data_IF_048194860005
#
_entry.id   IF_048194860005
#
_cell.length_a   1.000
_cell.length_b   1.000
_cell.length_c   1.000
_cell.angle_alpha   90.00
_cell.angle_beta   90.00
_cell.angle_gamma   90.00
#
_symmetry.space_group_name_H-M   'P 1'
#
loop_
_entity.id
_entity.type
_entity.pdbx_description
1 polymer ?
#
# COMPACT_ATOMS: atom_id res chain seq x y z
N UNK A 1 -22.65 21.30 -0.74
CA UNK A 1 -21.81 21.07 0.44
C UNK A 1 -21.81 22.08 1.42
N UNK A 2 -22.23 22.70 2.22
CA UNK A 2 -21.52 24.07 2.98
C UNK A 2 -20.85 23.92 4.07
N UNK A 3 -19.89 24.71 3.97
CA UNK A 3 -18.48 24.59 4.73
C UNK A 3 -18.65 24.16 6.63
N UNK A 4 -20.20 24.90 6.68
CA UNK A 4 -20.53 24.67 8.07
C UNK A 4 -21.01 23.21 8.09
N UNK A 5 -21.33 22.87 7.50
CA UNK A 5 -21.82 21.54 7.74
C UNK A 5 -20.79 20.53 7.86
N UNK A 6 -19.74 20.87 7.12
CA UNK A 6 -18.99 19.41 7.52
C UNK A 6 -17.90 20.11 9.52
N UNK A 7 -18.10 21.36 9.32
CA UNK A 7 -17.41 21.62 10.82
C UNK A 7 -18.36 21.02 11.83
N UNK A 8 -19.76 21.15 11.43
CA UNK A 8 -20.48 20.56 12.54
C UNK A 8 -20.17 19.14 12.63
N UNK A 9 -20.65 18.22 11.50
CA UNK A 9 -20.19 17.02 11.83
C UNK A 9 -18.62 16.57 11.93
N UNK A 10 -17.60 17.16 11.56
CA UNK A 10 -16.41 17.14 12.47
C UNK A 10 -16.71 17.51 13.88
N UNK A 11 -17.81 18.22 14.43
CA UNK A 11 -17.14 18.51 16.26
C UNK A 11 -18.20 17.73 16.94
N UNK A 12 -18.56 16.62 15.95
CA UNK A 12 -19.38 15.15 17.08
C UNK A 12 -18.05 14.39 16.81
N UNK A 13 -17.06 13.91 16.28
CA UNK A 13 -15.97 13.77 16.47
C UNK A 13 -14.87 14.22 17.56
N UNK A 14 -15.54 15.15 18.13
CA UNK A 14 -14.40 15.84 19.31
C UNK A 14 -14.21 15.31 20.51
N UNK A 15 -15.23 14.02 21.08
CA UNK A 15 -15.57 12.98 22.19
C UNK A 15 -14.68 12.50 22.28
N UNK A 16 -14.53 12.04 20.49
CA UNK A 16 -13.48 10.57 20.42
C UNK A 16 -11.69 11.13 20.26
N UNK A 17 -11.70 12.24 20.36
CA UNK A 17 -10.43 12.59 20.54
C UNK A 17 -9.64 11.86 21.32
N UNK A 18 -9.51 11.56 22.63
CA UNK A 18 -8.91 11.08 23.51
C UNK A 18 -8.72 9.43 23.35
N UNK A 19 -9.40 9.29 22.29
CA UNK A 19 -9.41 7.72 22.06
C UNK A 19 -7.52 7.24 21.28
N UNK A 20 -7.54 8.31 20.59
CA UNK A 20 -6.10 8.96 19.50
C UNK A 20 -5.65 8.89 20.35
N UNK A 21 -5.34 9.36 21.17
CA UNK A 21 -3.81 10.23 21.93
C UNK A 21 -2.87 8.69 22.14
N UNK A 22 -3.77 7.42 22.70
CA UNK A 22 -2.29 6.11 22.81
C UNK A 22 -2.48 4.84 21.59
N UNK A 23 -3.66 5.76 20.19
CA UNK A 23 -3.87 4.72 19.34
C UNK A 23 -2.51 4.10 18.64
N UNK A 24 -2.34 3.26 18.97
CA UNK A 24 -0.82 2.17 17.43
C UNK A 24 -1.50 2.27 16.46
N UNK A 25 -2.78 2.75 15.90
CA UNK A 25 -2.95 2.56 14.45
C UNK A 25 -2.23 4.60 14.04
N UNK A 26 -2.68 5.41 14.84
CA UNK A 26 -1.63 6.28 14.70
C UNK A 26 -1.16 6.66 14.14
N UNK A 27 -0.53 7.09 12.50
CA UNK A 27 0.44 7.14 12.08
C UNK A 27 1.11 8.61 12.37
N UNK A 28 0.41 9.78 12.13
CA UNK A 28 0.78 11.07 12.16
C UNK A 28 0.53 11.63 13.89
N UNK A 29 0.67 11.22 14.59
CA UNK A 29 0.46 11.94 16.03
C UNK A 29 -0.58 12.40 16.28
N UNK A 30 -1.52 12.79 15.70
CA UNK A 30 -2.83 14.02 15.27
C UNK A 30 -4.19 12.75 15.75
N UNK A 31 -4.80 13.72 15.98
CA UNK A 31 -6.02 13.17 16.44
C UNK A 31 -6.92 12.40 14.97
N UNK A 32 -7.32 11.22 15.57
CA UNK A 32 -7.72 10.29 13.88
C UNK A 32 -6.01 9.87 12.44
N UNK A 33 -5.27 10.36 12.90
CA UNK A 33 -3.96 10.16 12.34
C UNK A 33 -4.17 8.49 11.55
N UNK A 34 -4.93 7.67 11.73
CA UNK A 34 -5.38 6.19 11.29
C UNK A 34 -5.75 6.40 9.59
N UNK A 35 -6.16 7.77 9.56
CA UNK A 35 -6.94 7.90 7.86
C UNK A 35 -5.56 8.61 7.24
N UNK A 36 -5.49 8.32 5.84
CA UNK A 36 -4.72 9.10 4.85
C UNK A 36 -5.40 9.41 3.62
N UNK A 37 -4.60 9.89 2.73
CA UNK A 37 -5.27 10.15 1.13
C UNK A 37 -4.26 10.06 0.51
N UNK A 38 -4.30 9.47 -0.73
CA UNK A 38 -3.38 9.48 -2.33
C UNK A 38 -4.12 10.45 -3.15
N UNK A 39 -3.44 11.32 -3.09
CA UNK A 39 -4.17 12.61 -4.62
C UNK A 39 -3.65 11.98 -5.67
N UNK A 40 -5.09 12.07 -6.62
CA UNK A 40 -5.07 12.29 -7.79
C UNK A 40 -4.52 13.44 -8.80
N UNK A 41 -4.15 13.44 -9.69
CA UNK A 41 -3.64 12.50 -10.46
C UNK A 41 -2.28 11.69 -9.69
N UNK A 42 -2.40 10.31 -9.71
CA UNK A 42 -0.95 9.98 -9.43
C UNK A 42 -0.03 9.96 -10.46
N UNK A 43 1.49 10.57 -10.00
CA UNK A 43 2.28 10.78 -11.03
C UNK A 43 3.00 9.97 -11.97
N UNK A 44 3.69 10.02 -12.84
CA UNK A 44 4.42 9.13 -13.67
C UNK A 44 5.61 8.47 -12.80
N UNK A 45 6.33 9.26 -12.13
CA UNK A 45 7.33 9.07 -11.21
C UNK A 45 6.68 8.24 -10.07
N UNK A 46 5.25 7.98 -9.27
CA UNK A 46 4.71 7.33 -8.74
C UNK A 46 4.65 6.29 -9.02
N UNK A 47 4.26 5.70 -10.76
CA UNK A 47 3.72 4.72 -10.72
C UNK A 47 5.29 3.87 -11.33
N UNK A 48 6.02 4.69 -11.49
CA UNK A 48 7.74 4.02 -12.49
C UNK A 48 8.20 3.55 -10.56
N UNK A 49 8.22 4.37 -9.63
CA UNK A 49 8.76 3.90 -8.52
C UNK A 49 8.18 2.38 -8.37
N UNK A 50 6.84 2.53 -8.33
CA UNK A 50 5.91 1.05 -7.67
C UNK A 50 6.90 0.23 -8.66
N UNK A 51 6.61 0.11 -10.17
CA UNK A 51 7.03 -1.07 -10.89
C UNK A 51 8.73 -1.12 -10.39
N UNK A 52 9.42 -0.29 -9.75
CA UNK A 52 10.94 -0.64 -9.61
C UNK A 52 11.08 -1.17 -8.17
N UNK A 53 9.76 -1.05 -7.61
CA UNK A 53 9.91 -1.96 -6.05
C UNK A 53 9.77 -3.25 -6.08
N UNK A 54 9.11 -4.10 -7.04
CA UNK A 54 8.57 -5.65 -7.98
C UNK A 54 9.82 -6.40 -7.46
N UNK A 55 9.55 -7.54 -7.01
CA UNK A 55 10.54 -8.59 -6.56
C UNK A 55 10.50 -9.08 -8.09
N UNK A 56 12.26 -9.38 -8.22
CA UNK A 56 12.17 -10.26 -9.19
C UNK A 56 13.41 -11.46 -8.90
N UNK A 57 13.80 -12.06 -10.00
CA UNK A 57 15.05 -13.19 -9.56
C UNK A 57 16.04 -13.12 -8.35
N UNK A 58 16.54 -12.61 -8.20
CA UNK A 58 17.18 -12.03 -7.20
C UNK A 58 16.76 -12.44 -5.86
N UNK A 59 15.43 -12.46 -5.38
CA UNK A 59 14.52 -12.95 -4.16
C UNK A 59 13.28 -13.70 -5.31
N UNK A 60 14.00 -15.44 -5.37
CA UNK A 60 12.98 -15.97 -6.10
C UNK A 60 11.34 -16.64 -5.38
N UNK A 61 11.71 -17.04 -4.28
CA UNK A 61 10.24 -16.88 -3.21
C UNK A 61 9.14 -15.78 -3.27
N UNK A 62 9.85 -14.81 -3.20
CA UNK A 62 8.91 -13.70 -3.57
C UNK A 62 8.65 -13.38 -4.82
N UNK A 63 9.17 -13.64 -5.56
CA UNK A 63 8.70 -13.62 -7.11
C UNK A 63 7.66 -14.60 -7.36
N UNK A 64 7.97 -15.98 -6.99
CA UNK A 64 6.82 -16.90 -7.52
C UNK A 64 5.90 -16.55 -6.46
N UNK A 65 5.50 -15.30 -5.64
CA UNK A 65 4.27 -15.38 -4.95
C UNK A 65 3.80 -14.36 -5.49
N UNK A 66 4.72 -13.06 -6.07
CA UNK A 66 4.18 -12.49 -7.20
C UNK A 66 3.16 -12.89 -8.55
N UNK A 67 4.19 -13.71 -9.09
CA UNK A 67 3.35 -14.56 -10.33
C UNK A 67 2.29 -15.31 -10.05
N UNK A 68 1.92 -15.86 -9.11
CA UNK A 68 1.02 -16.59 -8.26
C UNK A 68 0.03 -15.80 -8.42
N UNK A 69 0.47 -14.44 -7.59
CA UNK A 69 -0.92 -13.51 -6.88
C UNK A 69 -1.78 -13.08 -8.35
N UNK A 70 -0.69 -12.68 -9.40
CA UNK A 70 -0.91 -12.41 -10.40
C UNK A 70 -1.99 -13.24 -11.30
N UNK A 71 -1.65 -14.85 -10.96
CA UNK A 71 -2.68 -15.36 -12.17
C UNK A 71 -3.61 -15.56 -11.15
N UNK A 72 -3.74 -16.00 -9.80
CA UNK A 72 -4.57 -16.79 -9.37
C UNK A 72 -5.68 -15.52 -8.73
N UNK A 73 -5.25 -14.55 -8.82
CA UNK A 73 -6.53 -13.68 -8.26
C UNK A 73 -6.75 -12.72 -9.58
N UNK A 74 -6.20 -12.86 -10.97
CA UNK A 74 -6.63 -12.52 -12.18
C UNK A 74 -6.46 -11.12 -12.45
N UNK A 75 -5.16 -10.32 -12.08
CA UNK A 75 -4.66 -8.99 -12.03
C UNK A 75 -4.54 -8.63 -13.44
N UNK A 76 -5.64 -8.49 -14.26
CA UNK A 76 -5.36 -8.26 -15.66
C UNK A 76 -5.42 -7.10 -16.02
N UNK A 77 -5.45 -6.02 -14.89
CA UNK A 77 -5.13 -4.31 -14.83
C UNK A 77 -6.79 -3.89 -16.09
N UNK A 78 -7.40 -4.87 -16.48
CA UNK A 78 -8.35 -3.93 -16.79
C UNK A 78 -8.98 -2.85 -16.15
N UNK A 79 -9.78 -3.04 -14.99
CA UNK A 79 -10.20 -2.16 -14.25
C UNK A 79 -9.52 -0.72 -14.43
N UNK A 80 -8.68 -0.99 -14.03
CA UNK A 80 -7.22 0.05 -13.84
C UNK A 80 -7.06 0.80 -15.35
N UNK A 81 -7.01 0.24 -16.75
CA UNK A 81 -7.91 0.43 -17.95
C UNK A 81 -8.89 1.69 -17.91
N UNK A 82 -10.11 1.30 -17.31
CA UNK A 82 -10.82 2.60 -17.20
C UNK A 82 -10.93 3.89 -16.69
N UNK A 83 -10.31 3.54 -15.65
CA UNK A 83 -9.59 4.60 -14.51
C UNK A 83 -8.44 5.78 -15.37
N UNK A 84 -8.04 4.78 -16.39
CA UNK A 84 -6.70 5.80 -16.83
C UNK A 84 -6.90 6.38 -18.31
N UNK A 85 -8.21 5.85 -18.80
CA UNK A 85 -9.05 6.31 -20.17
C UNK A 85 -9.57 7.86 -19.23
N UNK A 86 -9.73 7.88 -18.14
CA UNK A 86 -10.27 9.28 -17.41
C UNK A 86 -8.65 10.39 -18.08
N UNK A 87 -8.00 10.37 -18.85
CA UNK A 87 -7.16 11.32 -18.68
C UNK A 87 -6.70 12.36 -17.95
N UNK A 88 -5.68 12.24 -17.16
CA UNK A 88 -5.29 13.14 -16.32
C UNK A 88 -6.08 13.09 -15.11
N UNK A 89 -6.85 12.37 -14.34
CA UNK A 89 -7.71 12.55 -13.97
C UNK A 89 -7.30 11.60 -12.51
N UNK A 90 -7.12 10.35 -12.79
CA UNK A 90 -6.65 9.19 -11.87
C UNK A 90 -4.99 9.36 -11.84
N UNK A 91 -4.39 8.67 -13.61
CA UNK A 91 -3.26 8.64 -14.01
C UNK A 91 -2.53 9.70 -14.70
N UNK A 92 -1.65 10.04 -14.11
CA UNK A 92 -0.57 11.38 -15.66
C UNK A 92 -0.31 10.69 -16.32
N UNK A 93 0.29 9.38 -16.32
CA UNK A 93 0.53 8.50 -17.76
C UNK A 93 -0.57 8.27 -18.32
N UNK A 94 -0.77 8.40 -20.17
CA UNK A 94 -1.94 7.97 -20.95
C UNK A 94 -1.48 6.83 -20.99
N UNK A 95 -0.50 5.98 -21.14
CA UNK A 95 -0.29 4.59 -21.36
C UNK A 95 0.44 4.09 -20.03
N UNK A 96 0.43 2.62 -19.49
CA UNK A 96 0.48 2.53 -18.47
C UNK A 96 2.15 2.10 -18.52
N UNK A 97 2.62 2.53 -17.59
CA UNK A 97 3.94 2.48 -17.84
C UNK A 97 4.76 0.36 -17.52
N UNK A 98 5.45 -0.38 -18.44
CA UNK A 98 6.29 -1.83 -18.21
C UNK A 98 7.23 -1.71 -17.55
N UNK A 99 7.25 -3.31 -16.75
CA UNK A 99 8.27 -3.45 -16.14
C UNK A 99 8.73 -5.09 -16.91
N UNK A 100 9.66 -5.40 -16.88
CA UNK A 100 9.92 -7.01 -17.46
C UNK A 100 11.04 -7.47 -16.54
N UNK A 101 10.11 -8.48 -15.64
CA UNK A 101 10.93 -9.23 -14.72
C UNK A 101 11.20 -10.85 -15.26
N UNK A 102 12.40 -10.34 -15.79
CA UNK A 102 13.31 -11.50 -16.52
C UNK A 102 12.25 -12.69 -17.17
N UNK A 103 11.25 -11.69 -18.53
CA UNK A 103 10.90 -12.57 -18.68
C UNK A 103 8.53 -12.71 -18.27
N UNK A 104 8.76 -11.76 -17.25
CA UNK A 104 7.07 -11.69 -16.77
C UNK A 104 7.05 -10.30 -16.92
N UNK A 105 6.13 -10.03 -17.99
CA UNK A 105 5.53 -8.72 -18.33
C UNK A 105 4.78 -8.01 -17.05
N UNK A 106 5.07 -7.26 -16.46
CA UNK A 106 4.28 -6.30 -15.73
C UNK A 106 4.11 -4.86 -15.51
N UNK A 107 2.32 -4.65 -15.90
CA UNK A 107 2.22 -3.53 -16.02
C UNK A 107 1.50 -2.43 -14.43
N UNK A 108 2.09 -1.27 -15.00
CA UNK A 108 1.19 -0.23 -13.82
C UNK A 108 -0.29 -0.61 -13.84
N UNK A 109 -1.34 -0.85 -14.85
CA UNK A 109 -2.13 -1.25 -14.69
C UNK A 109 -2.60 -2.17 -13.87
N UNK A 110 -2.24 -3.46 -13.64
CA UNK A 110 -2.11 -4.42 -12.76
C UNK A 110 -1.66 -4.38 -11.48
N UNK A 111 -0.63 -3.20 -11.45
CA UNK A 111 -0.06 -2.91 -10.30
C UNK A 111 -0.76 -1.82 -9.61
N UNK A 112 -1.69 -1.26 -10.23
CA UNK A 112 -2.56 -0.35 -9.52
C UNK A 112 -4.13 -1.18 -9.20
N UNK A 113 -4.67 -2.31 -10.35
CA UNK A 113 -5.66 -3.00 -9.56
C UNK A 113 -5.24 -3.80 -8.95
N UNK A 114 -4.23 -4.73 -8.61
CA UNK A 114 -3.83 -4.82 -7.15
C UNK A 114 -3.55 -4.42 -6.00
N UNK A 115 -3.78 -2.92 -5.93
CA UNK A 115 -3.61 -2.38 -4.38
C UNK A 115 -4.60 -1.57 -4.55
N UNK A 116 -5.35 -1.35 -5.17
CA UNK A 116 -6.27 -0.76 -5.19
C UNK A 116 -7.81 -1.06 -5.48
N UNK A 117 -8.16 -1.92 -6.25
CA UNK A 117 -9.23 -2.44 -6.85
C UNK A 117 -9.56 -3.53 -6.31
N UNK A 118 -8.97 -4.30 -5.13
CA UNK A 118 -9.53 -5.40 -4.65
C UNK A 118 -10.35 -5.42 -3.61
N UNK A 119 -10.86 -3.93 -3.25
CA UNK A 119 -11.59 -3.40 -1.95
C UNK A 119 -10.72 -3.64 -0.54
N UNK A 120 -11.21 -3.83 0.43
CA UNK A 120 -10.09 -3.71 1.33
C UNK A 120 -9.12 -4.39 1.65
N UNK A 121 -7.72 -4.53 2.51
CA UNK A 121 -6.77 -5.07 2.57
C UNK A 121 -6.41 -5.67 3.74
N UNK A 122 -7.05 -7.26 3.58
CA UNK A 122 -7.04 -7.82 4.62
C UNK A 122 -5.56 -8.23 5.12
N UNK A 123 -5.40 -8.55 6.49
CA UNK A 123 -3.47 -8.79 7.11
C UNK A 123 -3.00 -9.62 6.24
N UNK A 124 -3.36 -10.85 5.80
CA UNK A 124 -2.79 -11.55 5.18
C UNK A 124 -2.43 -11.04 3.43
N UNK A 125 -3.38 -10.53 3.18
CA UNK A 125 -2.89 -9.91 2.10
C UNK A 125 -1.67 -8.47 2.17
N UNK A 126 -2.03 -8.22 3.12
CA UNK A 126 -0.64 -7.01 3.07
C UNK A 126 0.12 -7.25 3.51
N UNK A 127 0.46 -8.24 4.09
CA UNK A 127 2.39 -9.21 4.54
C UNK A 127 3.12 -9.47 2.65
N UNK A 128 2.08 -9.98 1.88
CA UNK A 128 2.55 -10.11 0.42
C UNK A 128 2.44 -8.35 -0.18
N UNK A 129 2.02 -7.43 0.09
CA UNK A 129 2.05 -6.33 -0.85
C UNK A 129 3.03 -5.69 0.07
N UNK A 130 3.51 -5.75 1.07
CA UNK A 130 5.10 -5.18 2.11
C UNK A 130 5.83 -6.12 1.49
N UNK A 131 5.60 -7.34 1.42
CA UNK A 131 7.19 -7.94 0.76
C UNK A 131 7.20 -7.42 -0.84
N UNK A 132 6.13 -7.34 -1.68
CA UNK A 132 6.45 -6.92 -3.18
C UNK A 132 6.60 -5.66 -3.79
N UNK A 133 6.42 -4.75 -2.35
CA UNK A 133 6.63 -3.35 -3.05
C UNK A 133 7.56 -2.65 -1.99
N UNK A 134 8.85 -3.59 -1.09
CA UNK A 134 9.78 -2.97 -0.68
C UNK A 134 9.70 -2.89 1.10
N UNK A 135 8.25 -3.15 1.24
CA UNK A 135 7.56 -2.15 2.92
C UNK A 135 8.37 -3.07 3.88
N UNK A 136 8.62 -4.56 3.43
CA UNK A 136 9.25 -5.28 4.44
C UNK A 136 10.59 -6.00 3.69
N UNK A 137 11.92 -6.70 4.45
CA UNK A 137 13.09 -7.50 3.64
C UNK A 137 12.32 -8.38 3.16
N UNK A 138 12.51 -8.65 1.88
CA UNK A 138 12.47 -9.90 0.99
C UNK A 138 13.36 -11.14 1.26
N UNK A 139 14.66 -10.54 1.88
CA UNK A 139 15.75 -11.76 2.31
C UNK A 139 15.30 -11.98 3.85
N UNK A 140 14.22 -12.57 3.97
CA UNK A 140 13.40 -13.22 5.27
C UNK A 140 13.85 -14.46 6.07
N UNK A 141 14.08 -14.97 6.56
CA UNK A 141 14.64 -16.36 6.53
C UNK A 141 13.12 -17.48 6.88
N UNK A 142 13.50 -18.32 6.92
CA UNK A 142 12.44 -19.29 6.23
C UNK A 142 11.26 -19.41 7.56
N UNK A 143 11.62 -19.32 8.86
CA UNK A 143 11.19 -19.17 10.07
C UNK A 143 10.38 -18.03 10.42
N UNK A 144 11.02 -16.49 9.89
CA UNK A 144 10.18 -15.31 9.83
C UNK A 144 9.26 -15.73 8.50
N UNK A 145 9.52 -16.37 8.02
CA UNK A 145 8.33 -16.17 6.72
C UNK A 145 7.29 -16.81 6.54
N UNK A 146 7.41 -18.35 7.59
CA UNK A 146 6.43 -18.65 7.92
C UNK A 146 5.44 -18.12 8.83
N UNK A 147 6.15 -17.13 9.76
CA UNK A 147 5.29 -16.32 11.01
C UNK A 147 4.73 -14.90 9.79
N UNK A 148 4.86 -14.76 9.25
CA UNK A 148 4.22 -13.85 8.16
C UNK A 148 2.17 -13.79 8.23
N UNK A 149 2.23 -15.14 7.77
CA UNK A 149 1.19 -15.63 7.67
C UNK A 149 0.18 -14.90 9.10
N UNK A 150 0.80 -15.70 10.35
CA UNK A 150 0.09 -15.32 11.76
C UNK A 150 1.36 -14.75 12.63
N UNK A 151 1.38 -13.89 12.48
CA UNK A 151 2.99 -13.01 13.62
C UNK A 151 2.41 -13.39 15.02
N UNK A 152 3.50 -13.51 15.58
CA UNK A 152 3.65 -13.92 16.68
C UNK A 152 2.99 -12.94 17.85
N UNK A 153 3.19 -11.64 17.53
CA UNK A 153 2.79 -10.49 18.33
C UNK A 153 3.06 -9.23 17.70
N UNK A 154 2.82 -8.06 17.91
CA UNK A 154 3.26 -6.65 17.34
C UNK A 154 4.84 -6.45 17.77
N UNK A 155 5.30 -7.13 19.01
CA UNK A 155 6.41 -6.46 19.34
C UNK A 155 7.61 -7.36 18.50
N UNK A 156 6.99 -8.97 18.35
CA UNK A 156 7.96 -9.62 17.74
C UNK A 156 8.01 -9.09 15.83
N UNK A 157 7.04 -8.51 15.48
CA UNK A 157 7.16 -7.43 14.21
C UNK A 157 7.89 -6.51 14.36
N UNK A 158 8.04 -5.90 15.50
CA UNK A 158 8.80 -4.37 15.34
C UNK A 158 10.31 -4.75 15.64
N UNK A 159 10.21 -6.25 16.18
CA UNK A 159 12.03 -6.32 16.19
C UNK A 159 12.20 -7.19 14.96
N UNK A 160 11.31 -8.27 14.26
CA UNK A 160 12.24 -8.81 13.44
C UNK A 160 12.13 -8.23 11.49
N UNK A 161 10.73 -8.03 11.65
CA UNK A 161 10.07 -7.16 10.12
C UNK A 161 9.95 -5.75 10.22
N UNK A 162 11.20 -5.19 10.41
CA UNK A 162 10.70 -3.84 10.24
C UNK A 162 10.63 -3.46 9.03
N UNK A 163 9.27 -1.79 9.26
CA UNK A 163 9.32 -1.52 8.16
C UNK A 163 10.75 -0.59 7.46
N UNK A 164 10.74 -0.72 5.99
CA UNK A 164 11.96 -0.08 5.23
C UNK A 164 11.96 1.51 4.56
N UNK A 165 10.40 1.15 3.99
CA UNK A 165 10.27 2.50 3.07
C UNK A 165 10.05 4.00 4.53
N UNK A 166 11.48 4.64 3.56
CA UNK A 166 11.56 6.42 4.40
C UNK A 166 10.88 7.05 3.04
N UNK A 167 10.29 8.18 3.20
CA UNK A 167 10.21 9.45 2.59
C UNK A 167 11.49 9.83 2.80
N UNK A 168 11.79 10.57 1.45
CA UNK A 168 12.84 11.37 0.74
C UNK A 168 12.27 12.60 0.41
N UNK A 169 13.77 13.57 0.62
CA UNK A 169 13.35 14.79 -0.20
C UNK A 169 13.17 15.05 -1.99
N UNK A 170 13.56 13.64 -2.14
CA UNK A 170 13.73 13.25 -3.81
C UNK A 170 12.04 12.74 -3.90
N UNK A 171 11.29 12.62 -3.18
CA UNK A 171 10.20 12.00 -3.14
C UNK A 171 9.29 12.90 -3.17
N UNK A 172 8.14 13.00 -5.05
CA UNK A 172 7.39 13.54 -4.94
C UNK A 172 5.56 13.15 -4.41
N UNK A 173 5.19 14.09 -4.11
CA UNK A 173 3.71 14.25 -3.41
C UNK A 173 3.56 12.57 -4.03
N UNK A 174 3.04 12.15 -4.79
CA UNK A 174 2.74 10.93 -4.86
C UNK A 174 3.56 9.09 -4.39
N UNK A 175 5.00 9.28 -4.48
CA UNK A 175 5.53 8.47 -4.09
C UNK A 175 5.60 8.48 -2.49
N UNK A 176 5.82 10.25 -1.48
CA UNK A 176 5.50 9.99 -0.49
C UNK A 176 3.82 9.65 0.21
N UNK A 177 3.27 10.00 -0.68
CA UNK A 177 1.50 9.33 -0.52
C UNK A 177 1.76 7.83 -0.45
N UNK A 178 2.34 7.37 -1.06
CA UNK A 178 2.25 5.55 -1.58
C UNK A 178 3.17 5.07 -0.40
N UNK A 179 4.23 6.02 0.10
CA UNK A 179 4.97 5.17 1.33
C UNK A 179 4.47 5.41 2.47
N UNK A 180 3.79 6.45 2.55
CA UNK A 180 2.80 6.94 3.93
C UNK A 180 1.34 5.73 3.45
N UNK A 181 0.85 5.43 3.05
CA UNK A 181 -0.34 3.87 2.11
C UNK A 181 0.80 2.88 3.11
N UNK A 182 1.87 2.38 2.58
CA UNK A 182 2.27 0.89 2.73
C UNK A 182 2.82 1.69 4.32
N UNK A 183 3.14 2.37 5.08
CA UNK A 183 3.25 2.92 6.64
C UNK A 183 1.77 1.96 6.99
N UNK A 184 0.97 2.69 6.70
CA UNK A 184 -0.65 2.60 6.96
C UNK A 184 -0.70 0.75 7.06
N UNK A 185 -0.31 0.18 6.09
CA UNK A 185 -0.46 -1.20 5.39
C UNK A 185 0.36 -1.66 6.34
N UNK A 186 1.63 -1.89 6.98
CA UNK A 186 2.08 -2.14 7.59
C UNK A 186 1.68 -2.12 8.96
N UNK A 187 1.16 -0.70 9.18
CA UNK A 187 0.36 -0.97 10.89
C UNK A 187 -0.80 -1.18 11.05
N UNK A 188 -1.43 -1.83 10.28
CA UNK A 188 -3.01 -2.62 9.79
C UNK A 188 -2.84 -3.79 10.04
N UNK A 189 -1.60 -4.25 9.22
CA UNK A 189 -1.21 -5.53 9.53
C UNK A 189 -0.64 -6.34 10.25
N UNK A 190 0.63 -5.40 11.25
CA UNK A 190 1.04 -5.28 12.69
C UNK A 190 -0.16 -5.21 13.63
N UNK A 191 -1.25 -4.86 13.54
CA UNK A 191 -2.52 -4.90 14.30
C UNK A 191 -3.46 -6.21 14.24
N UNK A 192 -3.57 -7.10 13.30
CA UNK A 192 -4.00 -7.76 12.78
C UNK A 192 -5.70 -7.38 12.19
N UNK A 193 -5.53 -6.20 11.69
CA UNK A 193 -6.75 -5.40 11.16
C UNK A 193 -6.89 -4.95 9.67
N UNK A 194 -7.74 -5.06 8.89
CA UNK A 194 -8.03 -4.66 7.44
C UNK A 194 -7.54 -3.25 7.33
N UNK A 195 -6.95 -2.84 6.51
CA UNK A 195 -7.04 -1.48 6.20
C UNK A 195 -8.01 -1.57 5.09
N UNK A 196 -9.02 -0.18 5.47
CA UNK A 196 -9.71 0.20 4.25
C UNK A 196 -9.51 1.52 3.68
N UNK A 197 -10.03 1.00 2.72
CA UNK A 197 -9.76 1.59 1.44
C UNK A 197 -11.41 2.26 1.01
N UNK A 198 -11.16 3.25 0.95
CA UNK A 198 -12.22 4.32 -0.25
C UNK A 198 -11.91 4.84 -1.09
N UNK A 199 -12.37 3.77 -2.30
CA UNK A 199 -11.62 3.82 -3.72
C UNK A 199 -13.06 3.81 -4.77
#
# INVERSE_FOLDING_TARGET
IVVQQLLDAAEELTPWRAYCADCPANLTGQHFGCVGTINYPISIRAERWLLDQLPDHEHPLVFMLLQRAIREMGYTGESAVVLRQQKSIFLQSESPLDCDLNGVLVNGNQVFEMLFMSGHVQPTHGALLLQFFGGISPDLDAGEMMQLADPPSAAWMDEHIPFRLATSRADDASVAALKSFFKALYSAYRLGVPLLLDV
#
